data_IF_169493328399
#
_entry.id   IF_169493328399
#
_cell.length_a   1.000
_cell.length_b   1.000
_cell.length_c   1.000
_cell.angle_alpha   90.00
_cell.angle_beta   90.00
_cell.angle_gamma   90.00
#
_symmetry.space_group_name_H-M   'P 1'
#
loop_
_entity.id
_entity.type
_entity.pdbx_description
1 polymer ?
#
# COMPACT_ATOMS: atom_id res chain seq x y z
N UNK A 1 14.88 44.03 -28.04
CA UNK A 1 13.62 43.69 -27.98
C UNK A 1 13.69 41.85 -28.20
N UNK A 2 13.74 40.95 -27.73
CA UNK A 2 13.68 39.60 -27.88
C UNK A 2 14.65 38.81 -26.84
N UNK A 3 14.59 38.82 -25.48
CA UNK A 3 15.32 38.20 -24.63
C UNK A 3 14.52 38.25 -23.26
N UNK A 4 13.54 38.22 -23.05
CA UNK A 4 13.14 38.42 -21.70
C UNK A 4 11.42 37.71 -21.37
N UNK A 5 11.27 37.25 -22.02
CA UNK A 5 9.82 36.27 -21.66
C UNK A 5 9.77 34.50 -22.00
N UNK A 6 10.76 33.83 -20.96
CA UNK A 6 10.97 32.43 -21.28
C UNK A 6 11.85 31.67 -20.15
N UNK A 7 11.71 32.62 -18.81
CA UNK A 7 12.04 32.03 -17.37
C UNK A 7 11.31 32.10 -16.32
N UNK A 8 9.92 31.91 -16.33
CA UNK A 8 9.45 31.99 -15.26
C UNK A 8 8.34 30.87 -15.60
N UNK A 9 7.92 30.11 -15.28
CA UNK A 9 6.72 29.01 -14.93
C UNK A 9 7.42 27.65 -15.21
N UNK A 10 8.21 27.06 -14.79
CA UNK A 10 8.65 25.77 -14.43
C UNK A 10 7.04 25.15 -13.36
N UNK A 11 5.79 25.80 -13.54
CA UNK A 11 4.61 25.07 -12.90
C UNK A 11 4.56 23.68 -12.76
N UNK A 12 5.10 23.33 -11.39
CA UNK A 12 4.96 22.32 -10.99
C UNK A 12 3.65 21.14 -11.39
N UNK A 13 4.12 20.15 -12.09
CA UNK A 13 3.05 19.16 -13.36
C UNK A 13 3.04 17.87 -12.48
N UNK A 14 2.68 18.11 -10.83
CA UNK A 14 2.01 16.90 -10.10
C UNK A 14 0.65 16.66 -9.96
N UNK A 15 0.35 15.99 -9.43
CA UNK A 15 -1.04 15.49 -8.95
C UNK A 15 -0.77 15.49 -7.36
N UNK A 16 -1.78 16.70 -6.46
CA UNK A 16 -1.79 16.56 -5.08
C UNK A 16 -2.90 16.11 -4.85
N UNK A 17 -3.07 15.81 -3.66
CA UNK A 17 -4.24 15.66 -2.38
C UNK A 17 -4.59 17.27 -2.17
N UNK A 18 -6.23 16.88 -2.33
CA UNK A 18 -7.12 18.00 -2.20
C UNK A 18 -8.10 17.32 -1.40
N UNK A 19 -8.29 18.27 -0.21
CA UNK A 19 -9.35 17.69 1.27
C UNK A 19 -10.63 18.40 1.04
N UNK A 20 -11.77 18.01 1.03
CA UNK A 20 -13.39 18.24 0.79
C UNK A 20 -13.98 18.00 2.38
N UNK A 21 -14.05 18.79 3.11
CA UNK A 21 -15.02 18.17 4.08
C UNK A 21 -16.15 18.80 4.24
N UNK A 22 -17.26 18.75 5.01
CA UNK A 22 -18.44 19.01 5.22
C UNK A 22 -19.22 19.21 3.88
N UNK A 23 -18.75 19.09 2.61
CA UNK A 23 -19.03 19.53 1.75
C UNK A 23 -18.74 20.92 0.71
N UNK A 24 -17.40 21.09 1.12
CA UNK A 24 -16.35 22.45 0.90
C UNK A 24 -16.10 21.91 -0.48
N UNK A 25 -15.98 23.50 -1.35
CA UNK A 25 -15.04 23.44 -2.30
C UNK A 25 -13.42 22.32 -1.68
N UNK A 26 -13.25 21.76 -2.70
CA UNK A 26 -11.84 20.83 -2.52
C UNK A 26 -10.66 22.13 -2.23
N UNK A 27 -10.11 22.09 -1.46
CA UNK A 27 -8.90 22.84 -1.40
C UNK A 27 -7.79 22.21 -1.33
N UNK A 28 -6.58 22.20 -2.07
CA UNK A 28 -5.52 21.56 -2.10
C UNK A 28 -4.51 21.48 -0.62
N UNK A 29 -4.14 20.73 0.04
CA UNK A 29 -3.33 20.32 0.82
C UNK A 29 -2.08 20.99 1.34
N UNK A 30 -1.79 21.32 2.93
CA UNK A 30 -0.60 22.37 2.66
C UNK A 30 0.14 21.11 3.05
N UNK A 31 1.72 20.97 2.89
CA UNK A 31 2.29 20.24 3.09
C UNK A 31 2.46 19.98 4.69
N UNK A 32 2.32 21.23 5.53
CA UNK A 32 2.24 20.78 6.98
C UNK A 32 0.90 20.41 7.44
N UNK A 33 -0.35 20.56 6.75
CA UNK A 33 -1.47 19.68 8.05
C UNK A 33 -1.80 18.36 7.70
N UNK A 34 -1.67 17.64 8.50
CA UNK A 34 -1.94 16.56 8.82
C UNK A 34 -3.91 16.26 7.98
N UNK A 35 -3.53 15.38 7.01
CA UNK A 35 -4.39 15.04 6.38
C UNK A 35 -5.72 13.88 7.31
N UNK A 36 -5.25 12.90 7.90
CA UNK A 36 -6.36 11.95 8.46
C UNK A 36 -6.55 13.05 9.75
N UNK A 37 -5.69 14.20 10.62
CA UNK A 37 -6.14 14.78 11.15
C UNK A 37 -7.51 16.02 11.32
N UNK A 38 -7.47 16.09 9.66
CA UNK A 38 -8.50 17.16 9.20
C UNK A 38 -9.58 16.59 9.13
N UNK A 39 -9.72 15.13 8.82
CA UNK A 39 -11.50 14.73 8.82
C UNK A 39 -11.85 14.25 10.81
N UNK A 40 -10.65 13.15 11.59
CA UNK A 40 -11.19 13.08 12.78
C UNK A 40 -10.74 13.78 14.10
N UNK A 41 -9.73 14.89 13.51
CA UNK A 41 -8.87 15.46 14.85
C UNK A 41 -7.97 15.08 14.81
N UNK A 42 -6.81 15.38 15.88
CA UNK A 42 -5.39 15.67 15.90
C UNK A 42 -5.21 14.01 16.65
N UNK A 43 -6.24 13.77 17.68
CA UNK A 43 -6.16 12.68 18.27
C UNK A 43 -5.71 11.00 17.38
N UNK A 44 -6.80 11.26 16.83
CA UNK A 44 -6.89 9.77 15.86
C UNK A 44 -6.23 9.39 15.01
N UNK A 45 -5.69 8.03 14.74
CA UNK A 45 -4.90 8.01 13.49
C UNK A 45 -5.59 7.12 12.25
N UNK A 46 -6.34 7.31 12.50
CA UNK A 46 -7.33 6.47 11.47
C UNK A 46 -8.75 7.24 10.83
N UNK A 47 -9.50 7.37 9.72
CA UNK A 47 -10.59 7.35 9.81
C UNK A 47 -11.09 6.65 7.90
N UNK A 48 -12.15 6.48 8.08
CA UNK A 48 -12.95 6.75 6.81
C UNK A 48 -13.47 7.24 5.89
N UNK A 49 -12.59 7.42 4.60
CA UNK A 49 -13.07 8.84 3.85
C UNK A 49 -13.37 8.24 1.99
N UNK A 50 -13.62 8.77 1.40
CA UNK A 50 -13.81 8.76 -0.24
C UNK A 50 -12.55 9.13 -0.61
N UNK A 51 -12.40 8.71 -1.51
CA UNK A 51 -11.59 9.49 -2.60
C UNK A 51 -11.75 9.23 -4.06
N UNK A 52 -11.60 10.24 -5.08
CA UNK A 52 -11.52 9.99 -6.49
C UNK A 52 -10.21 11.13 -7.06
N UNK A 53 -9.81 10.12 -7.92
CA UNK A 53 -9.11 11.87 -8.91
C UNK A 53 -9.45 11.96 -9.90
N UNK A 54 -9.52 13.72 -10.11
CA UNK A 54 -10.61 13.92 -10.96
C UNK A 54 -10.02 15.15 -11.44
N UNK A 55 -9.68 15.22 -12.63
CA UNK A 55 -8.79 16.52 -13.19
C UNK A 55 -7.54 16.94 -12.60
N UNK A 56 -6.98 15.87 -12.25
CA UNK A 56 -5.41 15.55 -12.05
C UNK A 56 -5.55 16.55 -10.34
N UNK A 57 -6.50 16.24 -9.96
CA UNK A 57 -6.55 16.19 -8.25
C UNK A 57 -7.29 15.03 -7.04
N UNK A 58 -6.06 14.69 -6.47
CA UNK A 58 -6.63 13.50 -5.88
C UNK A 58 -7.58 14.16 -4.49
N UNK A 59 -8.65 14.13 -4.42
CA UNK A 59 -9.39 14.56 -3.72
C UNK A 59 -10.15 13.50 -2.45
N UNK A 60 -9.77 14.02 -1.31
CA UNK A 60 -10.62 13.24 -0.48
C UNK A 60 -11.41 13.40 0.42
N UNK A 61 -12.58 13.32 0.55
CA UNK A 61 -14.38 13.84 1.50
C UNK A 61 -14.47 12.96 2.46
N UNK A 62 -15.34 13.38 3.60
CA UNK A 62 -16.01 12.34 4.55
C UNK A 62 -17.65 12.58 3.94
N UNK A 63 -18.18 12.49 3.54
CA UNK A 63 -19.31 12.63 2.76
C UNK A 63 -20.23 11.03 2.87
N UNK A 64 -20.71 10.70 3.04
CA UNK A 64 -21.77 9.37 2.49
C UNK A 64 -21.70 9.22 1.23
N UNK A 65 -21.58 8.17 0.42
CA UNK A 65 -21.91 8.10 -0.46
C UNK A 65 -22.50 6.69 -0.55
N UNK A 66 -24.28 6.47 -1.05
CA UNK A 66 -25.01 5.62 -1.52
C UNK A 66 -24.53 3.97 -1.62
N UNK A 67 -24.26 3.31 -1.16
CA UNK A 67 -23.50 1.87 -1.74
C UNK A 67 -21.67 1.91 -1.24
N UNK A 68 -20.83 3.38 -1.36
CA UNK A 68 -19.73 2.90 -0.70
C UNK A 68 -19.57 2.91 0.76
N UNK A 69 -19.04 2.07 1.08
CA UNK A 69 -18.48 2.43 2.33
C UNK A 69 -17.14 2.96 2.79
N UNK A 70 -16.72 3.81 2.03
CA UNK A 70 -15.55 4.51 2.09
C UNK A 70 -14.61 3.76 2.24
N UNK A 71 -12.81 4.43 2.33
CA UNK A 71 -11.63 3.82 2.35
C UNK A 71 -11.21 4.22 3.79
N UNK A 72 -10.33 3.17 4.42
CA UNK A 72 -9.60 3.68 5.69
C UNK A 72 -8.64 4.50 5.05
N UNK A 73 -8.56 5.49 5.45
CA UNK A 73 -6.99 6.47 5.41
C UNK A 73 -6.59 6.10 6.86
N UNK A 74 -5.05 5.93 7.44
CA UNK A 74 -4.35 5.71 8.24
C UNK A 74 -3.35 6.19 8.21
N UNK A 75 -2.38 6.61 9.52
CA UNK A 75 -0.99 7.16 9.82
C UNK A 75 -0.56 6.41 10.70
N UNK A 76 0.98 6.29 10.95
CA UNK A 76 1.77 5.91 12.11
C UNK A 76 1.29 6.93 13.53
N UNK A 77 0.84 6.17 14.85
CA UNK A 77 1.41 6.83 15.67
C UNK A 77 1.87 8.02 15.75
N UNK A 78 3.21 7.97 15.33
CA UNK A 78 4.88 8.73 15.31
C UNK A 78 4.64 9.16 14.33
N UNK A 79 3.62 9.88 13.18
CA UNK A 79 3.62 10.45 11.93
C UNK A 79 4.51 11.94 12.54
N UNK A 80 5.28 12.06 11.56
CA UNK A 80 5.48 13.77 12.12
C UNK A 80 4.65 14.68 12.26
N UNK A 81 4.32 14.89 10.93
CA UNK A 81 3.22 15.80 10.45
C UNK A 81 1.57 16.03 11.67
N UNK A 82 1.75 14.76 12.54
CA UNK A 82 0.77 15.01 13.36
C UNK A 82 1.55 15.80 14.51
N UNK A 83 2.55 15.54 15.45
CA UNK A 83 3.42 16.37 16.63
C UNK A 83 3.95 16.93 15.81
N UNK A 84 3.95 17.95 14.89
CA UNK A 84 4.76 18.84 14.10
C UNK A 84 4.67 20.09 14.75
N UNK A 85 5.19 21.05 15.72
CA UNK A 85 4.68 22.51 16.29
C UNK A 85 4.58 23.54 15.16
N UNK A 86 3.48 24.34 15.33
CA UNK A 86 4.41 25.96 14.28
C UNK A 86 5.34 26.11 14.31
N UNK A 87 5.98 26.30 15.64
CA UNK A 87 7.72 26.27 15.57
C UNK A 87 8.36 25.60 14.44
N UNK A 88 8.22 24.27 14.56
CA UNK A 88 9.23 23.68 13.75
C UNK A 88 9.03 23.88 11.71
N UNK A 89 7.34 24.16 12.28
CA UNK A 89 6.64 23.79 10.80
C UNK A 89 7.39 25.27 10.36
N UNK A 90 7.77 26.07 10.76
CA UNK A 90 7.65 27.29 10.41
C UNK A 90 9.17 27.65 9.78
N UNK A 91 10.15 27.08 10.84
CA UNK A 91 11.35 26.83 9.68
C UNK A 91 12.15 25.97 8.69
N UNK A 92 10.71 24.68 8.72
CA UNK A 92 10.86 24.29 6.87
C UNK A 92 11.30 25.23 5.61
N UNK A 93 12.37 24.56 4.95
CA UNK A 93 12.36 25.40 3.77
C UNK A 93 10.98 25.87 3.49
N UNK A 94 11.20 27.43 2.54
CA UNK A 94 9.70 27.44 1.50
C UNK A 94 9.33 26.67 0.33
N UNK A 95 10.63 26.17 0.18
CA UNK A 95 10.42 25.09 -0.93
C UNK A 95 9.64 23.67 -0.71
N UNK A 96 9.72 23.41 0.55
CA UNK A 96 9.31 22.14 1.28
C UNK A 96 8.02 22.57 1.58
N UNK A 97 7.39 23.76 2.49
CA UNK A 97 6.18 24.21 2.59
C UNK A 97 5.24 24.42 1.42
N UNK A 98 5.37 24.83 0.43
CA UNK A 98 4.94 24.78 -0.77
C UNK A 98 4.62 23.63 -1.52
N UNK A 99 5.13 22.55 -1.53
CA UNK A 99 5.12 21.44 -2.20
C UNK A 99 3.77 20.58 -2.14
N UNK A 100 2.65 21.23 -1.21
CA UNK A 100 1.23 20.44 -0.68
C UNK A 100 1.46 18.89 -0.52
N UNK A 101 0.46 18.04 -0.81
CA UNK A 101 0.54 16.64 -0.55
C UNK A 101 0.59 15.86 -1.34
N UNK A 102 1.74 15.13 -1.71
CA UNK A 102 2.05 14.22 -3.06
C UNK A 102 1.08 12.79 -2.92
N UNK A 103 1.01 12.77 -4.34
CA UNK A 103 -0.14 11.08 -4.59
C UNK A 103 1.18 9.71 -4.60
N UNK A 104 0.75 8.78 -3.86
CA UNK A 104 1.63 7.56 -4.56
C UNK A 104 0.05 6.49 -4.99
N UNK A 105 0.94 5.63 -5.54
CA UNK A 105 -0.03 4.23 -5.61
C UNK A 105 0.93 2.92 -5.43
N UNK A 106 0.16 1.71 -4.68
CA UNK A 106 1.04 0.62 -4.46
C UNK A 106 0.26 -0.56 -4.88
N UNK A 107 0.90 -1.59 -5.26
CA UNK A 107 0.30 -2.39 -5.63
C UNK A 107 0.68 -3.79 -4.94
N UNK A 108 -0.42 -4.77 -4.23
CA UNK A 108 -0.37 -5.87 -3.83
C UNK A 108 -0.65 -6.58 -4.74
N UNK A 109 0.66 -7.10 -5.43
CA UNK A 109 0.17 -8.40 -6.23
C UNK A 109 -0.38 -9.72 -5.64
N UNK A 110 -1.31 -10.25 -5.53
CA UNK A 110 -1.79 -11.47 -4.84
C UNK A 110 -1.47 -12.79 -6.30
N UNK A 111 -0.62 -13.47 -5.92
CA UNK A 111 -1.18 -14.42 -6.73
C UNK A 111 -2.36 -15.53 -6.22
N UNK A 112 -2.34 -16.68 -7.57
CA UNK A 112 -3.62 -17.37 -7.56
C UNK A 112 -3.64 -17.99 -6.01
N UNK A 113 -2.20 -18.65 -5.47
CA UNK A 113 -2.45 -19.61 -4.43
C UNK A 113 -1.78 -18.37 -3.77
N UNK A 114 -2.36 -17.08 -2.99
CA UNK A 114 -2.47 -16.20 -2.41
C UNK A 114 -0.92 -16.20 -1.20
N UNK A 115 -0.05 -15.72 -2.41
CA UNK A 115 1.04 -15.11 -1.71
C UNK A 115 0.71 -13.21 -2.54
N UNK A 116 1.76 -12.80 -1.40
CA UNK A 116 2.31 -11.04 -1.71
C UNK A 116 4.15 -11.26 -2.52
N UNK A 117 3.67 -10.52 -3.26
CA UNK A 117 4.99 -9.60 -3.84
C UNK A 117 5.27 -8.56 -2.96
N UNK A 118 6.83 -8.41 -2.42
CA UNK A 118 7.35 -7.80 -1.82
C UNK A 118 8.58 -7.37 -2.60
N UNK A 119 9.22 -5.96 -2.95
CA UNK A 119 10.33 -5.69 -3.26
C UNK A 119 11.22 -4.72 -1.85
N UNK A 120 12.34 -5.08 -2.01
CA UNK A 120 13.48 -4.60 -1.43
C UNK A 120 13.89 -3.08 -2.01
N UNK A 121 13.51 -2.06 -1.67
CA UNK A 121 14.04 -0.79 -2.13
C UNK A 121 15.55 -0.38 -2.49
N UNK A 122 16.10 -0.46 -3.38
CA UNK A 122 17.53 -0.28 -3.79
C UNK A 122 18.28 0.48 -2.47
N UNK A 123 19.54 0.42 -2.37
CA UNK A 123 20.24 0.94 -1.35
C UNK A 123 20.65 2.44 -1.58
N UNK A 124 20.47 2.90 -2.81
CA UNK A 124 20.85 3.84 -3.20
C UNK A 124 19.90 5.04 -3.32
N UNK A 125 18.47 4.85 -3.10
CA UNK A 125 17.30 6.02 -3.11
C UNK A 125 17.42 6.09 -1.79
N UNK A 126 17.25 7.43 -1.79
CA UNK A 126 16.89 8.66 -1.05
C UNK A 126 16.30 8.47 0.04
N UNK A 127 14.46 7.78 -0.19
CA UNK A 127 13.47 7.27 0.96
C UNK A 127 13.52 6.45 0.90
N UNK A 128 13.67 5.78 2.01
CA UNK A 128 13.44 4.46 2.40
C UNK A 128 13.98 3.30 2.11
N UNK A 129 15.51 3.43 1.75
CA UNK A 129 16.68 2.28 1.25
C UNK A 129 16.53 1.48 2.24
N UNK A 130 16.57 0.27 1.50
CA UNK A 130 16.60 -1.44 2.15
C UNK A 130 15.26 -1.65 3.03
N UNK A 131 14.07 -0.93 2.77
CA UNK A 131 12.96 -0.97 3.16
C UNK A 131 12.26 -2.01 2.20
N UNK A 132 11.20 -3.00 2.65
CA UNK A 132 10.42 -3.85 1.65
C UNK A 132 9.24 -3.60 1.76
N UNK A 133 8.67 -3.01 0.80
CA UNK A 133 7.50 -2.34 0.02
C UNK A 133 6.83 -2.88 -1.02
N UNK A 134 5.49 -2.95 -1.31
CA UNK A 134 4.73 -3.39 -2.25
C UNK A 134 5.71 -2.45 -3.56
N UNK A 135 5.56 -2.37 -5.08
CA UNK A 135 5.83 -2.22 -5.77
C UNK A 135 4.68 -1.00 -6.89
N UNK A 136 5.99 0.21 -6.34
CA UNK A 136 4.79 1.70 -6.47
C UNK A 136 5.46 2.90 -6.34
N UNK A 137 4.49 4.16 -7.29
CA UNK A 137 5.59 5.08 -6.73
C UNK A 137 4.78 6.69 -7.41
N UNK A 138 5.32 7.57 -8.31
CA UNK A 138 3.97 8.92 -8.08
C UNK A 138 2.49 8.32 -8.91
N UNK A 139 1.85 9.16 -8.76
CA UNK A 139 0.60 9.42 -9.92
C UNK A 139 1.19 10.33 -10.67
N UNK A 140 1.31 10.44 -11.99
CA UNK A 140 1.53 11.34 -13.17
C UNK A 140 0.28 12.07 -14.33
N UNK A 141 0.48 13.19 -14.45
CA UNK A 141 -0.60 13.96 -14.75
C UNK A 141 -1.54 12.68 -15.89
N UNK A 142 -2.74 13.25 -16.07
CA UNK A 142 -3.23 12.17 -16.80
C UNK A 142 -3.64 10.98 -16.90
N UNK A 143 -2.77 10.22 -15.81
CA UNK A 143 -3.16 9.06 -15.32
C UNK A 143 -4.40 8.77 -14.23
N UNK A 144 -4.90 7.33 -14.74
CA UNK A 144 -5.47 6.93 -13.69
C UNK A 144 -4.90 6.32 -12.44
N UNK A 145 -5.21 5.96 -11.09
CA UNK A 145 -4.48 5.28 -10.38
C UNK A 145 -4.29 4.15 -10.68
N UNK A 146 -5.01 3.18 -10.95
CA UNK A 146 -5.09 2.09 -11.57
C UNK A 146 -3.78 1.59 -12.90
N UNK A 147 -3.59 2.55 -13.65
CA UNK A 147 -2.84 2.95 -14.78
C UNK A 147 -1.55 3.14 -13.91
N UNK A 148 -1.55 4.18 -13.47
CA UNK A 148 -0.15 4.22 -12.82
C UNK A 148 0.77 3.05 -11.61
N UNK A 149 -0.39 2.77 -11.12
CA UNK A 149 -0.03 1.50 -9.92
C UNK A 149 0.29 0.00 -11.00
N UNK A 150 -0.38 -0.08 -11.98
CA UNK A 150 -0.14 -1.21 -13.38
C UNK A 150 1.77 -0.61 -14.07
N UNK A 151 1.46 0.83 -14.21
CA UNK A 151 3.28 1.36 -14.70
C UNK A 151 4.47 0.97 -13.67
N UNK A 152 4.36 1.27 -12.18
CA UNK A 152 5.08 1.52 -11.59
C UNK A 152 5.52 -0.69 -11.15
N UNK A 153 4.28 -1.20 -11.43
CA UNK A 153 4.72 -2.35 -11.10
C UNK A 153 5.13 -3.27 -12.16
N UNK A 154 5.16 -2.24 -13.93
CA UNK A 154 6.11 -2.75 -14.67
C UNK A 154 7.81 -2.72 -14.55
N UNK A 155 7.64 -1.06 -14.10
CA UNK A 155 8.95 -0.19 -13.75
C UNK A 155 9.96 -1.28 -12.80
N UNK A 156 9.23 -1.15 -12.13
CA UNK A 156 10.28 -2.13 -10.89
C UNK A 156 10.40 -3.48 -10.55
N UNK A 157 9.38 -4.47 -11.71
CA UNK A 157 9.68 -5.67 -11.04
C UNK A 157 9.50 -6.59 -13.07
N UNK A 158 9.04 -5.82 -14.06
CA UNK A 158 9.19 -6.18 -15.12
C UNK A 158 7.66 -7.09 -15.32
N UNK A 159 6.71 -7.51 -14.06
CA UNK A 159 5.48 -7.82 -14.23
C UNK A 159 4.63 -6.90 -15.59
N UNK A 160 3.73 -7.76 -15.99
CA UNK A 160 2.89 -7.19 -16.97
C UNK A 160 1.61 -7.81 -16.96
N UNK A 161 0.55 -7.69 -16.63
CA UNK A 161 -0.48 -8.14 -16.75
C UNK A 161 -1.87 -8.09 -17.30
N UNK A 162 -2.13 -8.79 -18.37
CA UNK A 162 -3.19 -8.63 -19.41
C UNK A 162 -4.77 -8.07 -18.53
N UNK A 163 -5.78 -7.35 -18.81
CA UNK A 163 -6.91 -7.40 -18.22
C UNK A 163 -7.49 -8.47 -17.74
N UNK A 164 -7.69 -9.58 -18.71
CA UNK A 164 -8.35 -10.85 -18.15
C UNK A 164 -7.41 -11.57 -17.39
N UNK A 165 -5.83 -10.96 -17.01
CA UNK A 165 -5.25 -11.79 -15.68
C UNK A 165 -5.63 -11.37 -14.36
N UNK A 166 -6.14 -10.69 -14.39
CA UNK A 166 -6.29 -10.10 -12.76
C UNK A 166 -8.12 -9.34 -12.49
N UNK A 167 -7.84 -9.34 -11.25
CA UNK A 167 -9.13 -8.33 -10.79
C UNK A 167 -8.15 -7.65 -9.69
N UNK A 168 -8.70 -5.90 -9.64
CA UNK A 168 -8.58 -5.00 -9.00
C UNK A 168 -9.41 -4.70 -7.89
N UNK A 169 -8.81 -4.11 -7.10
CA UNK A 169 -10.37 -3.62 -5.49
C UNK A 169 -9.00 -2.68 -5.24
N UNK A 170 -9.49 -1.46 -4.47
CA UNK A 170 -8.87 -0.28 -3.61
C UNK A 170 -8.74 -0.62 -2.39
N UNK A 171 -7.56 -0.73 -1.57
CA UNK A 171 -7.61 -1.24 0.22
C UNK A 171 -8.05 -0.84 1.23
N UNK A 172 -7.14 1.31 0.67
CA UNK A 172 -7.11 1.60 1.67
C UNK A 172 -5.80 2.89 1.82
N UNK A 173 -6.04 3.59 2.33
CA UNK A 173 -5.16 4.86 2.08
C UNK A 173 -4.10 5.22 3.23
N UNK A 174 -3.12 5.77 2.98
CA UNK A 174 -2.03 5.10 3.89
C UNK A 174 -1.03 7.49 3.97
N UNK A 175 -1.26 7.99 5.12
CA UNK A 175 -0.41 9.24 5.51
C UNK A 175 1.38 9.11 5.22
N UNK A 176 2.02 8.85 4.82
CA UNK A 176 3.42 8.79 4.56
C UNK A 176 4.37 9.98 4.46
N UNK A 177 4.97 9.97 5.92
CA UNK A 177 6.03 11.17 5.74
C UNK A 177 7.42 10.46 6.09
N UNK A 178 8.40 11.53 5.19
CA UNK A 178 9.59 11.17 5.15
C UNK A 178 10.70 12.66 5.66
N UNK A 179 11.69 12.39 6.57
CA UNK A 179 11.65 10.89 7.58
C UNK A 179 10.63 10.79 8.32
N UNK A 180 10.58 9.08 8.74
CA UNK A 180 9.00 8.64 9.56
C UNK A 180 8.85 9.35 10.84
N UNK A 181 9.61 9.74 11.47
CA UNK A 181 9.67 10.35 12.88
C UNK A 181 10.14 11.58 13.17
N UNK A 182 10.03 12.74 14.10
CA UNK A 182 10.38 13.82 14.58
C UNK A 182 12.00 13.83 14.88
N UNK A 183 12.33 12.77 15.69
CA UNK A 183 13.81 12.49 16.16
C UNK A 183 14.51 11.64 14.75
N UNK A 184 14.36 11.64 13.69
CA UNK A 184 14.94 11.44 12.73
C UNK A 184 15.29 12.85 12.05
N UNK A 185 14.83 13.53 11.95
CA UNK A 185 14.96 15.04 11.28
C UNK A 185 13.77 15.22 10.56
N UNK A 186 13.25 16.45 10.45
CA UNK A 186 11.65 17.03 10.07
C UNK A 186 11.77 16.93 9.08
N UNK A 187 9.74 17.31 8.51
CA UNK A 187 9.61 16.54 7.52
C UNK A 187 10.05 17.01 6.24
N UNK A 188 10.29 16.10 5.26
CA UNK A 188 10.78 16.90 3.78
C UNK A 188 9.79 16.24 2.58
N UNK A 189 8.88 15.18 2.70
CA UNK A 189 7.92 14.53 2.08
C UNK A 189 6.56 14.06 2.56
N UNK A 190 5.41 14.32 2.40
CA UNK A 190 4.38 13.76 2.67
C UNK A 190 3.67 13.57 1.55
N UNK A 191 3.11 12.52 1.29
CA UNK A 191 2.45 11.62 0.30
C UNK A 191 0.76 11.11 1.17
N UNK A 192 0.21 11.01 0.59
CA UNK A 192 -1.05 9.69 0.81
C UNK A 192 -0.93 8.96 -0.44
N UNK A 193 -0.56 7.32 0.19
CA UNK A 193 -0.37 6.24 -0.76
C UNK A 193 -1.52 5.07 -0.71
N UNK A 194 -1.96 5.26 -2.11
CA UNK A 194 -3.33 4.57 -2.20
C UNK A 194 -3.33 3.01 -2.46
N UNK A 195 -3.43 1.93 -1.79
CA UNK A 195 -2.86 0.56 -1.64
C UNK A 195 -4.36 0.26 -2.69
N UNK A 196 -3.24 -0.77 -3.44
CA UNK A 196 -4.25 -1.61 -4.42
C UNK A 196 -4.13 -2.90 -4.68
N UNK A 197 -4.95 -3.85 -3.93
CA UNK A 197 -4.41 -4.99 -4.57
C UNK A 197 -5.05 -5.27 -5.77
N UNK A 198 -4.46 -5.94 -6.62
CA UNK A 198 -4.17 -6.82 -7.44
C UNK A 198 -4.32 -8.54 -7.47
N UNK A 199 -5.08 -9.07 -8.07
CA UNK A 199 -5.64 -10.59 -7.55
C UNK A 199 -5.41 -11.17 -9.16
N UNK A 200 -4.58 -11.69 -9.04
CA UNK A 200 -3.76 -12.31 -10.52
C UNK A 200 -4.15 -14.14 -10.39
N UNK A 201 -4.68 -14.36 -11.68
CA UNK A 201 -5.08 -15.92 -12.15
C UNK A 201 -3.75 -16.47 -11.76
N UNK A 202 -2.57 -16.23 -11.33
CA UNK A 202 -1.07 -17.21 -11.80
C UNK A 202 -0.70 -17.52 -10.65
N UNK A 203 -0.02 -18.39 -10.22
CA UNK A 203 0.06 -18.80 -9.01
C UNK A 203 2.24 -17.97 -8.93
N UNK A 204 2.53 -17.78 -7.86
CA UNK A 204 3.83 -17.29 -7.43
C UNK A 204 5.27 -17.79 -8.54
N UNK A 205 4.86 -18.95 -8.95
CA UNK A 205 5.89 -19.49 -9.53
C UNK A 205 5.89 -19.51 -11.20
N UNK A 206 4.74 -19.03 -11.33
CA UNK A 206 4.44 -18.20 -12.77
C UNK A 206 5.11 -17.17 -13.12
N UNK A 207 4.48 -16.64 -11.98
CA UNK A 207 4.96 -14.56 -11.65
C UNK A 207 6.50 -15.05 -11.63
N UNK A 208 7.12 -15.64 -10.73
CA UNK A 208 8.55 -15.64 -10.63
C UNK A 208 9.39 -15.79 -11.90
N UNK A 209 9.04 -16.31 -12.32
CA UNK A 209 9.75 -16.52 -14.14
C UNK A 209 9.46 -15.52 -14.87
N UNK A 210 8.58 -14.45 -14.46
CA UNK A 210 8.27 -13.37 -14.99
C UNK A 210 8.79 -12.06 -15.01
N UNK A 211 9.12 -12.01 -13.17
CA UNK A 211 9.92 -10.89 -12.82
C UNK A 211 10.94 -10.38 -13.73
N UNK A 212 11.63 -9.22 -13.75
CA UNK A 212 12.53 -8.76 -14.77
C UNK A 212 12.96 -7.48 -13.97
N UNK A 213 13.42 -7.23 -12.73
CA UNK A 213 13.44 -6.15 -11.85
C UNK A 213 14.61 -5.29 -12.13
N UNK A 214 14.35 -3.77 -11.91
CA UNK A 214 14.96 -3.07 -12.24
C UNK A 214 15.70 -2.67 -11.04
N UNK A 215 17.32 -3.42 -11.15
CA UNK A 215 18.13 -2.90 -9.83
C UNK A 215 18.52 -1.61 -9.46
N UNK A 216 18.37 -0.28 -10.31
CA UNK A 216 18.07 1.13 -9.93
C UNK A 216 17.03 0.96 -8.36
N UNK A 217 16.55 0.26 -8.67
CA UNK A 217 14.87 0.65 -7.59
C UNK A 217 14.49 -0.66 -6.65
N UNK A 218 15.24 -1.88 -7.17
CA UNK A 218 14.54 -2.97 -6.25
C UNK A 218 16.09 -3.75 -5.74
N UNK A 219 16.40 -4.40 -5.04
CA UNK A 219 17.74 -4.64 -4.62
C UNK A 219 17.19 -6.67 -4.32
N UNK A 220 16.09 -6.47 -3.83
CA UNK A 220 15.33 -7.93 -3.89
C UNK A 220 14.02 -8.03 -4.00
N UNK A 221 13.39 -9.37 -4.38
CA UNK A 221 11.86 -9.56 -4.35
C UNK A 221 11.64 -10.97 -3.27
N UNK A 222 10.34 -11.04 -2.92
CA UNK A 222 10.19 -12.37 -2.00
C UNK A 222 8.75 -12.51 -2.00
N UNK A 223 8.16 -13.36 -2.05
CA UNK A 223 6.42 -13.87 -2.18
C UNK A 223 6.42 -14.67 -0.42
N UNK A 224 5.28 -13.85 0.17
CA UNK A 224 5.19 -13.90 1.93
C UNK A 224 3.90 -14.78 1.07
N UNK A 225 3.52 -15.68 2.43
CA UNK A 225 2.07 -15.94 2.42
C UNK A 225 1.47 -15.38 3.52
N UNK A 226 -0.22 -15.81 3.97
CA UNK A 226 -0.87 -15.14 5.26
C UNK A 226 -0.24 -15.71 6.09
N UNK A 227 0.55 -16.50 6.32
CA UNK A 227 1.22 -17.14 8.14
C UNK A 227 2.51 -16.11 8.50
N UNK A 228 2.88 -15.86 7.28
CA UNK A 228 4.26 -14.89 7.09
C UNK A 228 3.81 -13.27 7.27
N UNK A 229 2.72 -12.88 6.28
CA UNK A 229 2.01 -11.91 6.41
C UNK A 229 1.68 -11.74 8.11
N UNK A 230 0.90 -12.51 8.29
CA UNK A 230 0.60 -12.25 10.34
C UNK A 230 1.40 -11.90 11.02
N UNK A 231 2.27 -12.73 10.99
CA UNK A 231 3.66 -12.41 11.75
C UNK A 231 3.96 -10.95 11.67
N UNK A 232 4.29 -10.18 10.26
CA UNK A 232 4.49 -9.23 9.63
C UNK A 232 3.77 -8.05 10.34
N UNK A 233 2.81 -8.18 10.28
CA UNK A 233 1.57 -7.32 11.04
C UNK A 233 1.18 -7.41 12.39
N UNK A 234 1.80 -8.03 12.61
CA UNK A 234 1.46 -8.31 14.42
C UNK A 234 2.90 -7.44 15.56
N UNK A 235 3.70 -7.44 14.17
CA UNK A 235 4.85 -6.84 14.38
C UNK A 235 4.83 -5.04 14.40
N UNK A 236 4.16 -4.43 15.57
CA UNK A 236 3.84 -3.13 15.52
C UNK A 236 5.00 -2.21 15.65
N UNK A 237 5.12 -1.23 14.84
CA UNK A 237 6.00 0.15 15.08
C UNK A 237 5.82 0.88 16.24
N UNK A 238 7.36 0.95 16.58
CA UNK A 238 6.96 2.42 17.64
C UNK A 238 6.87 1.59 19.19
N UNK A 239 6.60 0.06 19.22
CA UNK A 239 6.68 -1.17 20.47
C UNK A 239 8.32 -1.23 20.89
N UNK A 240 8.68 -1.27 21.75
CA UNK A 240 9.55 -1.52 22.55
C UNK A 240 10.29 -3.17 22.53
N UNK A 241 9.34 -3.53 22.55
CA UNK A 241 9.57 -5.23 22.12
C UNK A 241 9.90 -5.89 21.64
N UNK A 242 10.96 -6.56 21.50
CA UNK A 242 12.38 -7.68 20.27
C UNK A 242 11.02 -8.57 19.53
N UNK A 243 10.32 -7.97 18.43
CA UNK A 243 9.47 -8.92 17.66
C UNK A 243 10.22 -10.46 17.74
N UNK A 244 8.99 -11.45 18.30
CA UNK A 244 9.99 -13.17 18.64
C UNK A 244 9.25 -13.40 16.59
N UNK A 245 9.84 -14.32 16.16
CA UNK A 245 9.10 -15.08 15.33
C UNK A 245 8.55 -15.96 16.23
N UNK A 246 7.33 -16.10 15.91
CA UNK A 246 6.40 -17.30 16.37
C UNK A 246 7.07 -18.74 15.49
N UNK A 247 7.00 -19.81 16.83
CA UNK A 247 7.94 -20.64 17.28
C UNK A 247 6.82 -22.06 15.18
N UNK A 248 6.21 -21.84 15.32
CA UNK A 248 5.15 -22.40 13.65
C UNK A 248 5.71 -22.37 12.54
N UNK A 249 6.41 -20.79 12.13
CA UNK A 249 7.39 -20.13 10.81
C UNK A 249 8.46 -20.57 11.17
N UNK A 250 8.86 -20.64 9.54
CA UNK A 250 10.62 -20.73 9.06
C UNK A 250 11.60 -19.91 9.79
N UNK A 251 11.96 -20.03 10.32
CA UNK A 251 13.52 -19.41 10.66
C UNK A 251 14.06 -18.41 9.44
N UNK A 252 14.12 -18.48 8.24
CA UNK A 252 14.16 -17.98 6.97
C UNK A 252 13.22 -18.09 6.11
N UNK A 253 13.36 -17.01 5.21
CA UNK A 253 12.10 -16.70 3.65
C UNK A 253 13.34 -17.28 2.74
N UNK A 254 12.44 -17.62 1.48
CA UNK A 254 13.40 -17.76 0.04
C UNK A 254 12.99 -16.30 -0.16
N UNK A 255 14.05 -15.67 -0.75
CA UNK A 255 14.08 -14.56 -1.25
C UNK A 255 14.90 -14.48 -2.53
N UNK A 256 15.05 -13.30 -3.89
CA UNK A 256 15.86 -13.56 -5.04
C UNK A 256 16.34 -12.03 -4.74
N UNK A 257 17.74 -12.38 -4.80
CA UNK A 257 18.96 -10.95 -4.61
C UNK A 257 19.02 -10.45 -6.10
N UNK A 258 18.29 -9.02 -6.60
CA UNK A 258 18.51 -8.51 -7.78
C UNK A 258 20.21 -8.34 -8.05
N UNK A 259 20.77 -8.84 -8.74
CA UNK A 259 22.19 -8.54 -9.45
C UNK A 259 22.23 -7.00 -9.86
N UNK A 260 23.92 -6.50 -10.28
CA UNK A 260 23.92 -5.22 -11.06
C UNK A 260 23.43 -5.40 -12.53
N UNK A 261 23.20 -6.32 -13.03
CA UNK A 261 22.71 -6.67 -14.52
C UNK A 261 21.02 -7.44 -14.62
N UNK A 262 20.22 -7.29 -13.39
CA UNK A 262 19.10 -7.02 -13.52
C UNK A 262 19.08 -8.96 -13.05
N UNK A 263 19.21 -9.69 -12.95
CA UNK A 263 19.22 -11.58 -12.72
C UNK A 263 19.17 -11.67 -11.36
N UNK A 264 18.13 -12.65 -11.14
CA UNK A 264 17.71 -12.66 -10.09
C UNK A 264 18.46 -14.12 -9.39
N UNK A 265 19.13 -13.73 -8.14
CA UNK A 265 19.77 -14.81 -7.48
C UNK A 265 18.84 -15.35 -6.40
N UNK A 266 18.66 -16.38 -6.41
CA UNK A 266 17.91 -17.43 -4.86
C UNK A 266 18.78 -16.93 -3.59
N UNK A 267 18.19 -16.67 -2.69
CA UNK A 267 19.16 -16.48 -1.69
C UNK A 267 17.97 -17.21 -0.29
N UNK A 268 18.19 -16.90 1.10
CA UNK A 268 17.76 -16.78 2.55
C UNK A 268 17.68 -15.53 3.27
N UNK A 269 16.77 -15.20 3.86
CA UNK A 269 16.79 -14.08 4.50
C UNK A 269 15.99 -14.57 5.54
N UNK A 270 17.01 -14.54 7.29
CA UNK A 270 16.10 -14.80 8.34
C UNK A 270 14.68 -13.75 8.16
N UNK A 271 13.75 -14.55 8.62
CA UNK A 271 12.45 -14.07 8.53
C UNK A 271 12.33 -12.96 9.62
N UNK A 272 12.86 -12.76 10.88
CA UNK A 272 13.42 -11.63 11.86
C UNK A 272 13.55 -10.48 10.98
N UNK A 273 14.41 -10.61 9.97
CA UNK A 273 14.24 -8.81 9.24
C UNK A 273 12.88 -8.49 8.78
N UNK A 274 12.19 -9.23 8.13
CA UNK A 274 10.44 -9.01 7.57
C UNK A 274 9.21 -8.52 8.98
N UNK A 275 10.02 -8.64 10.33
CA UNK A 275 9.71 -8.36 11.41
C UNK A 275 9.94 -7.84 11.92
N UNK A 276 11.45 -6.97 12.12
CA UNK A 276 12.14 -5.38 11.99
C UNK A 276 10.93 -4.37 12.61
N UNK A 277 11.30 -3.91 13.03
CA UNK A 277 10.46 -2.32 13.99
C UNK A 277 11.23 -1.15 13.03
N UNK A 278 10.13 -0.07 13.08
CA UNK A 278 10.94 1.14 12.98
C UNK A 278 11.27 1.49 13.96
N UNK A 279 13.08 1.71 13.59
CA UNK A 279 13.53 2.44 15.63
C UNK A 279 13.57 4.07 15.18
N UNK A 280 13.35 4.27 16.67
CA UNK A 280 13.07 5.83 17.04
C UNK A 280 14.89 6.69 17.06
N UNK A 281 15.93 5.83 17.01
CA UNK A 281 17.04 6.27 17.14
C UNK A 281 18.02 5.36 16.17
N UNK A 282 18.89 6.02 15.67
CA UNK A 282 20.26 5.37 14.83
C UNK A 282 19.61 5.15 13.68
N UNK A 283 20.84 4.80 12.90
CA UNK A 283 19.80 4.15 11.46
C UNK A 283 19.01 3.36 11.47
N UNK A 284 17.80 3.85 9.81
CA UNK A 284 17.05 2.54 10.28
C UNK A 284 17.74 1.09 9.72
N UNK A 285 16.97 0.24 9.83
CA UNK A 285 17.26 -1.22 9.48
C UNK A 285 16.30 -1.35 8.45
N UNK A 286 16.68 -2.80 7.96
CA UNK A 286 16.15 -3.38 6.83
C UNK A 286 14.68 -4.33 7.41
N UNK A 287 13.53 -3.81 6.74
CA UNK A 287 12.04 -4.07 7.84
C UNK A 287 11.27 -3.86 6.42
N UNK A 288 10.12 -4.42 6.89
CA UNK A 288 8.64 -4.28 5.97
C UNK A 288 8.10 -2.33 6.95
N UNK A 289 7.90 -1.74 5.54
CA UNK A 289 7.47 -0.32 6.11
C UNK A 289 6.17 -0.42 6.93
N UNK A 290 5.91 0.67 7.46
CA UNK A 290 5.23 1.12 8.22
C UNK A 290 3.57 0.88 7.46
N UNK A 291 3.35 1.33 6.66
CA UNK A 291 2.72 1.44 5.76
C UNK A 291 2.47 0.26 4.78
N UNK A 292 3.04 -0.29 4.48
CA UNK A 292 2.76 -1.80 4.06
C UNK A 292 2.56 -2.76 5.08
N UNK A 293 3.01 -2.98 6.38
CA UNK A 293 2.23 -3.75 7.06
C UNK A 293 0.40 -3.28 7.03
N UNK A 294 -0.15 -2.16 6.70
CA UNK A 294 -1.05 -1.37 7.26
C UNK A 294 -2.20 -2.44 5.94
N UNK A 295 -1.28 -2.36 4.85
CA UNK A 295 -1.66 -2.59 3.67
C UNK A 295 -1.84 -4.29 3.71
N UNK A 296 -0.91 -5.03 4.02
CA UNK A 296 -1.40 -6.15 4.21
C UNK A 296 -2.34 -6.82 5.51
N UNK A 297 -2.16 -5.67 6.89
CA UNK A 297 -3.49 -6.06 7.51
C UNK A 297 -4.87 -6.05 6.79
N UNK A 298 -4.75 -4.81 5.54
CA UNK A 298 -6.09 -4.90 4.85
C UNK A 298 -6.41 -6.49 3.95
N UNK A 299 -5.07 -6.71 3.37
CA UNK A 299 -5.07 -7.76 2.79
C UNK A 299 -5.89 -9.30 3.24
N UNK A 300 -5.14 -9.38 4.73
CA UNK A 300 -5.58 -10.44 5.60
C UNK A 300 -7.27 -10.90 5.66
N UNK A 301 -7.91 -9.23 5.92
CA UNK A 301 -8.61 -9.04 6.23
C UNK A 301 -10.08 -9.33 4.87
N UNK A 302 -9.32 -9.39 3.59
CA UNK A 302 -9.95 -9.48 2.52
C UNK A 302 -10.25 -10.98 2.54
N UNK A 303 -9.30 -11.96 2.89
CA UNK A 303 -9.34 -13.18 2.78
C UNK A 303 -10.08 -13.86 3.70
N UNK A 304 -10.21 -13.37 4.98
CA UNK A 304 -11.31 -13.43 5.74
C UNK A 304 -12.60 -13.40 5.19
N UNK A 305 -12.94 -12.36 4.54
CA UNK A 305 -14.39 -12.23 3.66
C UNK A 305 -14.70 -13.21 3.04
N UNK A 306 -13.48 -13.86 1.82
CA UNK A 306 -13.36 -14.40 0.77
C UNK A 306 -13.76 -15.89 1.67
N UNK A 307 -12.91 -16.04 1.90
CA UNK A 307 -13.21 -17.80 3.20
C UNK A 307 -14.70 -17.74 3.65
N UNK A 308 -15.41 -16.71 4.25
CA UNK A 308 -16.65 -16.94 4.93
C UNK A 308 -17.84 -17.11 3.93
N UNK A 309 -18.03 -16.21 2.48
CA UNK A 309 -18.40 -16.25 1.21
C UNK A 309 -18.65 -17.46 0.54
N UNK A 310 -17.68 -18.13 1.02
CA UNK A 310 -17.51 -20.09 0.21
C UNK A 310 -18.07 -20.57 1.13
N UNK A 311 -18.07 -20.20 2.32
CA UNK A 311 -18.46 -20.93 3.64
C UNK A 311 -20.10 -20.79 3.33
N UNK A 312 -20.29 -20.02 3.60
CA UNK A 312 -21.90 -19.70 3.17
C UNK A 312 -22.88 -20.13 2.03
N UNK A 313 -21.61 -19.92 0.48
CA UNK A 313 -22.38 -20.79 -0.42
C UNK A 313 -22.38 -22.09 -0.12
N UNK A 314 -21.24 -22.46 0.23
CA UNK A 314 -21.31 -24.35 0.56
C UNK A 314 -22.67 -24.70 1.52
N UNK A 315 -22.74 -23.72 2.17
CA UNK A 315 -24.30 -24.32 3.48
C UNK A 315 -25.28 -24.02 2.71
N UNK A 316 -25.77 -23.00 1.71
CA UNK A 316 -26.48 -23.23 1.27
C UNK A 316 -27.12 -24.24 0.19
N UNK A 317 -25.66 -24.45 -0.20
CA UNK A 317 -25.56 -25.53 -1.71
C UNK A 317 -26.15 -26.43 -1.06
N UNK A 318 -25.98 -27.00 0.34
CA UNK A 318 -26.12 -28.49 1.25
C UNK A 318 -27.93 -28.36 1.50
N UNK A 319 -28.52 -27.01 2.04
CA UNK A 319 -29.75 -27.09 2.13
C UNK A 319 -30.82 -27.70 0.92
N UNK A 320 -30.01 -27.03 -0.70
CA UNK A 320 -31.42 -27.30 -1.58
C UNK A 320 -31.04 -28.68 -2.03
N UNK A 321 -29.99 -29.41 -1.83
CA UNK A 321 -29.82 -31.03 -2.19
C UNK A 321 -30.66 -32.21 -0.76
N UNK A 322 -30.92 -31.24 0.01
CA UNK A 322 -31.62 -32.50 0.77
C UNK A 322 -32.80 -32.40 1.28
N UNK A 323 -33.71 -31.37 -0.03
CA UNK A 323 -35.19 -31.12 0.12
C UNK A 323 -35.75 -32.00 -1.23
N UNK A 324 -35.04 -32.66 -1.97
CA UNK A 324 -35.34 -33.24 -3.58
C UNK A 324 -35.29 -35.03 -3.62
N UNK A 325 -35.61 -35.33 -2.11
CA UNK A 325 -36.26 -36.35 -1.98
C UNK A 325 -37.07 -37.56 -1.08
N UNK A 326 -38.35 -37.16 -1.52
CA UNK A 326 -39.55 -37.94 -1.49
C UNK A 326 -41.13 -37.78 -2.53
N UNK A 327 -40.79 -38.29 -3.59
CA UNK A 327 -42.00 -38.76 -3.89
C UNK A 327 -42.29 -39.68 -4.83
N UNK A 328 -42.24 -40.98 -4.50
CA UNK A 328 -42.42 -42.44 -4.60
C UNK A 328 -43.49 -42.67 -6.01
N UNK A 329 -43.21 -43.20 -7.30
CA UNK A 329 -43.96 -43.32 -8.22
C UNK A 329 -44.96 -44.64 -7.78
N UNK A 330 -46.11 -44.45 -8.17
CA UNK A 330 -47.45 -45.50 -7.80
C UNK A 330 -47.46 -46.22 -9.05
N UNK A 331 -46.87 -47.08 -9.41
CA UNK A 331 -47.47 -48.01 -11.33
C UNK A 331 -49.40 -48.25 -10.48
N UNK A 332 -49.71 -47.90 -11.68
CA UNK A 332 -51.01 -48.63 -12.24
C UNK A 332 -50.65 -50.33 -12.79
N UNK A 333 -51.45 -51.05 -11.94
CA UNK A 333 -51.51 -52.54 -12.80
C UNK A 333 -52.52 -53.27 -12.16
N UNK A 334 -53.77 -53.58 -13.24
CA UNK A 334 -54.84 -54.51 -12.88
C UNK A 334 -56.10 -54.10 -12.32
#
# INVERSE_FOLDING_TARGET
MKASVEAEMETVRRILVHLSKENSLPQCARFVQSITGHFNGSHNDSVTVNCVLENNKFILSDHEVEGNPGLILKRAHFCPIKHLSESEASILPVDIRDRGVDVGVAILLQSANEKILLTRRAANLAIFPNVWVPPGGHVELGEKLLDAGMRELQEETGITLGPEEYSSQMLGLWESVFPPMLSRGLPCRHHIVSYVLIQSTQTHHELQERLRPNPQEVSACVWVGPAVVQAIVSSIDGEDDCGRVPDDLPETVRISEVMKDGVLHPTSLPLSVLINKATTQGPDVERVSTGTKFALELWLKTLVIAQRSDRNQNEKGTQVTSSSFLHTDVLSMT
#
